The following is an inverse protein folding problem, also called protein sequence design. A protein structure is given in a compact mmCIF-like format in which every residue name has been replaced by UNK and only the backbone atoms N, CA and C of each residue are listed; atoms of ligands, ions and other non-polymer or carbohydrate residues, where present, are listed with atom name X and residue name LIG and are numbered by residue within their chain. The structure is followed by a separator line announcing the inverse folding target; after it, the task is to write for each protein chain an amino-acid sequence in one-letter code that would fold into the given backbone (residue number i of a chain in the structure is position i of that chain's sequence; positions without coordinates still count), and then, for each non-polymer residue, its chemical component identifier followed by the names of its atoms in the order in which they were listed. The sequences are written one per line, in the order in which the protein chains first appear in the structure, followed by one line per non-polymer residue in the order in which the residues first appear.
data_IF_950104013410
#
_entry.id   IF_950104013410
#
_cell.length_a   1.000
_cell.length_b   1.000
_cell.length_c   1.000
_cell.angle_alpha   90.00
_cell.angle_beta   90.00
_cell.angle_gamma   90.00
#
_symmetry.space_group_name_H-M   'P 1'
#
loop_
_entity.id
_entity.type
_entity.pdbx_description
1 polymer ?
#
# COMPACT_ATOMS: atom_id res chain seq x y z
N UNK A 1 14.98 -38.17 -12.36
CA UNK A 1 13.87 -37.43 -11.59
C UNK A 1 13.04 -36.44 -12.95
N UNK A 2 11.71 -37.23 -12.90
CA UNK A 2 10.62 -37.15 -13.70
C UNK A 2 10.96 -35.50 -13.63
N UNK A 3 10.65 -34.35 -14.54
CA UNK A 3 10.19 -32.95 -14.59
C UNK A 3 8.86 -32.96 -14.61
N UNK A 4 7.99 -32.55 -13.17
CA UNK A 4 6.51 -32.31 -13.20
C UNK A 4 6.15 -30.81 -13.77
N UNK A 5 6.87 -30.88 -14.41
CA UNK A 5 6.38 -29.10 -14.71
C UNK A 5 4.67 -29.37 -15.72
N UNK A 6 3.89 -28.51 -14.99
CA UNK A 6 2.30 -28.74 -15.92
C UNK A 6 2.23 -27.23 -16.85
N UNK A 7 1.92 -27.53 -17.89
CA UNK A 7 1.50 -25.95 -18.73
C UNK A 7 0.18 -26.10 -18.63
N UNK A 8 0.08 -24.28 -17.98
CA UNK A 8 -1.11 -23.85 -18.30
C UNK A 8 -1.57 -22.90 -18.72
N UNK A 9 -3.06 -22.55 -19.65
CA UNK A 9 -3.23 -21.39 -20.57
C UNK A 9 -4.26 -20.82 -19.43
N UNK A 10 -4.20 -19.39 -19.54
CA UNK A 10 -4.47 -18.40 -18.80
C UNK A 10 -5.33 -17.38 -20.22
N UNK A 11 -6.55 -16.79 -19.27
CA UNK A 11 -7.24 -15.97 -20.65
C UNK A 11 -7.44 -14.58 -19.42
N UNK A 12 -6.54 -13.71 -20.01
CA UNK A 12 -5.84 -12.46 -19.60
C UNK A 12 -6.46 -10.92 -20.20
N UNK A 13 -6.59 -10.20 -20.06
CA UNK A 13 -6.71 -8.88 -21.10
C UNK A 13 -5.23 -8.19 -21.73
N UNK A 14 -5.50 -7.69 -22.23
CA UNK A 14 -4.09 -7.50 -23.22
C UNK A 14 -3.86 -6.19 -22.38
N UNK A 15 -4.51 -4.84 -21.59
CA UNK A 15 -3.77 -4.06 -20.97
C UNK A 15 -3.12 -4.64 -19.70
N UNK A 16 -3.38 -6.25 -19.28
CA UNK A 16 -2.85 -6.24 -18.21
C UNK A 16 -1.46 -7.49 -18.42
N UNK A 17 -1.53 -8.14 -19.69
CA UNK A 17 -0.42 -8.14 -20.10
C UNK A 17 0.64 -7.85 -20.50
N UNK A 18 0.22 -6.45 -21.03
CA UNK A 18 1.36 -5.14 -21.10
C UNK A 18 1.85 -4.92 -20.35
N UNK A 19 1.16 -4.63 -18.93
CA UNK A 19 1.68 -3.90 -17.99
C UNK A 19 2.53 -5.09 -17.27
N UNK A 20 1.99 -6.09 -17.25
CA UNK A 20 3.47 -7.33 -16.93
C UNK A 20 4.38 -6.98 -17.87
N UNK A 21 4.26 -6.90 -19.18
CA UNK A 21 5.78 -6.79 -19.66
C UNK A 21 6.37 -5.78 -19.63
N UNK A 22 6.02 -4.53 -19.74
CA UNK A 22 6.71 -3.08 -19.13
C UNK A 22 7.15 -3.49 -17.69
N UNK A 23 6.68 -3.97 -17.20
CA UNK A 23 6.98 -4.43 -15.45
C UNK A 23 8.68 -5.21 -16.02
N UNK A 24 8.54 -5.81 -16.95
CA UNK A 24 9.47 -6.96 -16.96
C UNK A 24 10.60 -6.32 -17.39
N UNK A 25 10.35 -5.59 -18.41
CA UNK A 25 11.06 -5.15 -19.23
C UNK A 25 11.78 -3.80 -18.19
N UNK A 26 11.50 -3.29 -17.24
CA UNK A 26 12.09 -2.48 -16.20
C UNK A 26 12.68 -3.29 -15.25
N UNK A 27 12.54 -4.30 -14.77
CA UNK A 27 13.15 -5.08 -13.98
C UNK A 27 13.20 -6.54 -14.41
N UNK A 28 14.90 -6.86 -15.38
CA UNK A 28 14.86 -7.96 -15.52
C UNK A 28 15.06 -9.49 -14.60
N UNK A 29 15.33 -8.77 -13.30
CA UNK A 29 15.68 -9.60 -12.36
C UNK A 29 14.66 -10.94 -11.78
N UNK A 30 13.23 -10.43 -12.00
CA UNK A 30 12.09 -11.18 -11.96
C UNK A 30 11.88 -12.60 -13.43
N UNK A 31 13.19 -12.52 -13.87
CA UNK A 31 13.00 -13.66 -14.98
C UNK A 31 12.12 -13.60 -16.29
N UNK A 32 11.22 -14.83 -16.36
CA UNK A 32 10.30 -14.51 -17.35
C UNK A 32 8.96 -14.30 -17.17
N UNK A 33 8.13 -14.26 -18.00
CA UNK A 33 6.60 -13.97 -17.61
C UNK A 33 6.09 -15.38 -16.43
N UNK A 34 6.40 -16.49 -16.84
CA UNK A 34 6.31 -17.63 -16.51
C UNK A 34 6.51 -18.27 -14.60
N UNK A 35 7.74 -17.40 -14.92
CA UNK A 35 8.41 -17.03 -13.35
C UNK A 35 7.87 -16.03 -12.59
N UNK A 36 8.39 -14.68 -13.17
CA UNK A 36 6.99 -14.21 -12.65
C UNK A 36 5.95 -14.37 -11.80
N UNK A 37 5.13 -15.10 -12.88
CA UNK A 37 3.08 -15.35 -12.41
C UNK A 37 3.58 -16.34 -11.42
N UNK A 38 4.79 -17.11 -11.06
CA UNK A 38 5.03 -17.94 -10.41
C UNK A 38 4.91 -17.14 -9.24
N UNK A 39 6.06 -16.98 -8.88
CA UNK A 39 6.14 -16.31 -8.12
C UNK A 39 5.20 -15.62 -7.22
N UNK A 40 4.25 -14.64 -7.96
CA UNK A 40 3.36 -13.74 -7.39
C UNK A 40 2.52 -14.74 -7.04
N UNK A 41 2.11 -16.15 -7.46
CA UNK A 41 1.20 -16.90 -7.08
C UNK A 41 1.65 -17.32 -5.64
N UNK A 42 2.70 -18.15 -5.87
CA UNK A 42 3.40 -18.73 -4.49
C UNK A 42 2.89 -17.15 -3.35
N UNK A 43 3.39 -15.98 -3.80
CA UNK A 43 3.58 -15.63 -2.33
C UNK A 43 2.14 -14.80 -2.60
N UNK A 44 0.94 -14.74 -3.11
CA UNK A 44 -0.16 -14.82 -3.01
C UNK A 44 -0.78 -15.91 -2.00
N UNK A 45 -0.92 -17.16 -2.33
CA UNK A 45 -0.66 -18.34 -1.61
C UNK A 45 -0.23 -18.22 -0.12
N UNK A 46 1.12 -17.97 -0.03
CA UNK A 46 1.60 -18.01 1.69
C UNK A 46 0.68 -16.81 2.45
N UNK A 47 0.89 -15.98 1.60
CA UNK A 47 0.21 -14.63 2.51
C UNK A 47 -1.20 -15.01 2.80
N UNK A 48 -1.78 -15.79 2.15
CA UNK A 48 -3.47 -16.39 2.34
C UNK A 48 -3.41 -17.36 3.31
N UNK A 49 -2.31 -18.08 3.23
CA UNK A 49 -2.44 -19.27 4.12
C UNK A 49 -2.13 -18.31 5.70
N UNK A 50 -0.85 -17.89 5.74
CA UNK A 50 -0.91 -17.00 7.09
C UNK A 50 -2.23 -16.20 7.15
N UNK A 51 -2.75 -15.75 6.49
CA UNK A 51 -4.46 -15.11 7.11
C UNK A 51 -5.51 -16.29 7.45
N UNK A 52 -5.24 -17.03 6.51
CA UNK A 52 -6.14 -18.50 7.45
C UNK A 52 -5.79 -18.75 8.71
N UNK A 53 -4.31 -19.08 8.92
CA UNK A 53 -4.36 -19.25 10.50
C UNK A 53 -4.45 -18.29 11.62
N UNK A 54 -4.41 -17.24 11.04
CA UNK A 54 -4.39 -16.32 11.90
C UNK A 54 -6.33 -15.58 11.63
N UNK A 55 -6.78 -16.39 11.66
CA UNK A 55 -8.06 -16.24 11.71
C UNK A 55 -8.95 -16.57 13.13
N UNK A 56 -8.70 -15.66 14.12
CA UNK A 56 -9.70 -15.32 15.42
C UNK A 56 -8.85 -13.82 16.30
N UNK A 57 -7.64 -13.76 16.14
CA UNK A 57 -7.60 -12.97 17.10
C UNK A 57 -5.94 -11.94 17.34
N UNK A 58 -5.36 -12.22 16.29
CA UNK A 58 -3.75 -11.35 15.85
C UNK A 58 -3.63 -10.95 14.52
N UNK A 59 -4.34 -9.35 14.74
CA UNK A 59 -3.34 -8.30 13.64
C UNK A 59 -2.36 -8.44 13.49
N UNK A 60 -1.43 -9.16 13.54
CA UNK A 60 0.34 -9.08 13.53
C UNK A 60 0.33 -8.80 11.85
N UNK A 61 0.68 -7.29 11.85
CA UNK A 61 1.84 -6.97 10.75
C UNK A 61 2.79 -7.46 10.80
N UNK A 62 3.10 -8.13 9.94
CA UNK A 62 4.68 -8.62 9.98
C UNK A 62 5.88 -6.85 9.22
N UNK A 63 6.87 -6.12 9.82
CA UNK A 63 7.62 -5.52 9.61
C UNK A 63 8.99 -6.25 8.86
N UNK A 64 9.22 -6.32 7.67
CA UNK A 64 10.51 -6.65 7.25
C UNK A 64 11.51 -5.87 7.76
N UNK A 65 12.50 -5.96 8.81
CA UNK A 65 13.47 -4.88 8.95
C UNK A 65 15.04 -5.37 8.67
N UNK A 66 16.06 -4.44 8.25
CA UNK A 66 17.20 -4.78 8.06
C UNK A 66 17.84 -5.05 8.92
N UNK A 67 18.84 -6.00 8.88
CA UNK A 67 19.83 -6.71 10.02
C UNK A 67 20.46 -5.63 10.97
N UNK A 68 20.82 -4.76 10.55
CA UNK A 68 21.10 -3.37 11.28
C UNK A 68 20.18 -2.45 12.22
N UNK A 69 18.81 -2.57 11.69
CA UNK A 69 17.68 -1.79 12.66
C UNK A 69 17.03 -3.46 13.74
N UNK A 70 17.18 -4.97 13.01
CA UNK A 70 16.95 -5.69 14.40
C UNK A 70 18.19 -5.84 15.56
N UNK A 71 19.07 -5.37 14.86
CA UNK A 71 20.21 -6.21 16.05
C UNK A 71 20.11 -5.06 17.07
N UNK A 72 20.26 -3.29 16.51
CA UNK A 72 19.51 -2.38 17.46
C UNK A 72 18.23 -2.73 18.41
N UNK A 73 16.94 -3.02 17.68
CA UNK A 73 15.88 -3.25 18.76
C UNK A 73 16.58 -4.74 19.44
N UNK A 74 17.01 -5.74 18.88
CA UNK A 74 17.39 -6.54 20.43
C UNK A 74 18.49 -6.03 21.13
N UNK A 75 19.37 -5.16 21.14
CA UNK A 75 20.08 -4.24 22.15
C UNK A 75 19.68 -3.53 23.11
N UNK A 76 18.36 -3.05 22.75
CA UNK A 76 17.70 -2.03 23.74
C UNK A 76 16.52 -3.26 24.32
N UNK A 77 16.73 -4.23 23.73
CA UNK A 77 15.60 -4.93 24.98
C UNK A 77 16.23 -5.63 25.43
N UNK A 78 17.55 -6.21 25.07
CA UNK A 78 18.49 -7.15 26.01
C UNK A 78 18.93 -6.32 27.39
N UNK A 79 19.24 -5.24 27.26
CA UNK A 79 19.25 -3.93 28.09
C UNK A 79 18.28 -3.31 28.73
N UNK A 80 16.96 -3.68 28.69
CA UNK A 80 15.80 -3.72 29.73
C UNK A 80 14.92 -2.73 29.42
N UNK A 81 15.61 -1.98 28.38
CA UNK A 81 14.51 -0.78 28.04
C UNK A 81 13.10 -0.62 27.86
N UNK A 82 13.45 -1.95 27.14
CA UNK A 82 11.69 -2.27 26.14
C UNK A 82 11.65 -4.09 26.89
N UNK A 83 9.83 -4.68 27.11
CA UNK A 83 9.62 -5.47 27.05
C UNK A 83 9.59 -6.47 26.18
N UNK A 84 9.56 -6.42 25.00
CA UNK A 84 9.22 -6.77 23.69
C UNK A 84 9.74 -5.87 22.52
N UNK A 85 10.17 -6.50 21.39
CA UNK A 85 9.74 -5.84 19.78
C UNK A 85 8.79 -4.62 19.70
N UNK A 86 7.50 -6.00 20.28
CA UNK A 86 6.31 -5.23 20.28
C UNK A 86 6.05 -3.58 21.15
N UNK A 87 6.69 -3.95 22.56
CA UNK A 87 6.77 -2.90 23.30
C UNK A 87 7.26 -1.70 22.77
N UNK A 88 8.49 -1.93 22.17
CA UNK A 88 9.51 -0.85 21.55
C UNK A 88 8.66 -0.46 20.04
N UNK A 89 8.00 -0.69 19.55
CA UNK A 89 7.26 -0.60 18.17
C UNK A 89 5.88 0.58 18.72
N UNK A 90 5.30 0.11 19.38
CA UNK A 90 4.54 0.73 20.29
C UNK A 90 4.47 1.70 21.01
N UNK A 91 5.77 1.91 21.37
CA UNK A 91 6.50 3.25 21.79
C UNK A 91 6.28 4.62 20.30
N UNK A 92 7.28 3.63 19.74
CA UNK A 92 7.76 4.51 18.64
C UNK A 92 6.51 5.10 17.62
N UNK A 93 5.48 4.39 17.87
CA UNK A 93 4.58 4.68 17.17
C UNK A 93 3.55 5.59 17.93
N UNK A 94 3.55 5.75 19.10
CA UNK A 94 3.11 6.69 19.89
C UNK A 94 3.62 8.15 19.92
N UNK A 95 4.79 7.76 19.89
CA UNK A 95 5.71 9.05 19.73
C UNK A 95 5.49 9.75 18.62
N UNK A 96 5.28 9.18 17.44
CA UNK A 96 5.63 9.76 16.05
C UNK A 96 4.63 9.75 15.09
N UNK A 97 3.72 8.59 15.28
CA UNK A 97 2.32 8.67 14.70
C UNK A 97 1.34 9.25 15.27
N UNK A 98 1.25 9.68 16.34
CA UNK A 98 0.15 10.66 17.00
C UNK A 98 -0.59 11.77 16.82
N UNK A 99 1.17 12.22 16.57
CA UNK A 99 1.69 14.21 16.13
C UNK A 99 1.46 14.16 14.67
N UNK A 100 2.00 13.18 13.79
CA UNK A 100 1.98 12.53 12.50
C UNK A 100 0.16 12.73 11.54
N UNK A 101 -0.43 11.52 12.53
CA UNK A 101 -1.59 11.22 12.36
C UNK A 101 -2.68 12.25 12.43
N UNK A 102 -2.65 13.90 13.55
CA UNK A 102 -3.25 14.38 12.98
C UNK A 102 -2.81 15.37 12.70
N UNK A 103 -1.83 15.74 11.97
CA UNK A 103 -1.61 16.67 10.72
C UNK A 103 -1.54 16.55 9.75
N UNK A 104 -1.73 14.79 9.25
CA UNK A 104 -1.59 14.11 7.69
C UNK A 104 -3.58 14.49 7.34
N UNK A 105 -4.34 14.05 8.80
CA UNK A 105 -5.75 14.55 8.67
C UNK A 105 -6.19 15.91 8.41
N UNK A 106 -5.37 16.75 9.47
CA UNK A 106 -5.78 18.39 9.36
C UNK A 106 -5.02 18.69 7.92
N UNK A 107 -4.33 18.34 7.48
CA UNK A 107 -4.11 18.79 5.97
C UNK A 107 -4.91 18.09 4.71
N UNK A 108 -4.88 16.79 4.66
CA UNK A 108 -5.92 16.24 3.80
C UNK A 108 -7.17 17.11 3.83
N UNK A 109 -7.97 17.20 5.55
CA UNK A 109 -9.38 18.00 5.48
C UNK A 109 -9.40 19.08 5.06
N UNK A 110 -8.57 20.07 5.30
CA UNK A 110 -8.06 21.56 4.84
C UNK A 110 -7.89 21.39 2.94
N UNK A 111 -7.16 20.55 3.05
CA UNK A 111 -7.20 20.43 1.18
C UNK A 111 -8.90 19.57 0.29
N UNK A 112 -9.09 19.37 1.44
CA UNK A 112 -10.45 18.91 0.65
C UNK A 112 -11.50 20.12 1.00
N UNK A 113 -11.97 20.67 1.92
CA UNK A 113 -12.05 22.30 1.91
C UNK A 113 -11.79 23.17 0.99
N UNK A 114 -10.66 23.16 1.01
CA UNK A 114 -9.89 24.19 -0.36
C UNK A 114 -10.46 23.40 -2.06
N UNK A 115 -10.66 22.05 -2.32
CA UNK A 115 -11.00 21.63 -3.34
C UNK A 115 -12.76 21.84 -3.45
N UNK A 116 -13.51 21.88 -2.29
CA UNK A 116 -15.16 21.83 -2.19
C UNK A 116 -15.37 23.42 -2.61
N UNK A 117 -14.33 24.26 -2.13
CA UNK A 117 -14.56 25.71 -2.62
C UNK A 117 -14.11 26.55 -4.23
N UNK A 118 -13.30 25.61 -4.69
CA UNK A 118 -12.83 26.03 -5.79
C UNK A 118 -13.76 25.35 -6.48
N UNK A 119 -14.22 24.07 -6.32
CA UNK A 119 -15.51 23.45 -6.95
C UNK A 119 -16.79 23.91 -7.25
N UNK A 120 -17.22 24.64 -5.73
CA UNK A 120 -18.62 25.62 -5.58
C UNK A 120 -17.88 26.88 -6.24
N UNK A 121 -17.63 27.34 -6.60
CA UNK A 121 -16.88 28.78 -7.56
C UNK A 121 -17.24 28.59 -9.00
N UNK A 122 -16.68 27.18 -9.40
CA UNK A 122 -17.20 26.75 -10.48
C UNK A 122 -18.55 26.77 -11.24
N UNK A 123 -19.24 26.04 -10.10
CA UNK A 123 -20.58 25.99 -10.29
C UNK A 123 -21.36 27.37 -10.25
N UNK A 124 -20.68 28.25 -9.29
CA UNK A 124 -21.63 29.70 -9.85
C UNK A 124 -21.16 30.77 -10.73
N UNK A 125 -20.58 30.53 -11.45
CA UNK A 125 -19.90 31.61 -12.98
C UNK A 125 -20.57 30.87 -13.63
N UNK A 126 -21.45 29.20 -13.54
CA UNK A 126 -22.01 29.19 -15.04
C UNK A 126 -23.55 29.84 -14.87
N UNK A 127 -23.98 29.98 -13.97
CA UNK A 127 -25.28 30.66 -13.83
C UNK A 127 -25.18 32.21 -14.07
N UNK A 128 -24.15 33.15 -13.55
CA UNK A 128 -23.98 34.75 -13.71
C UNK A 128 -24.07 35.03 -15.46
N UNK A 129 -23.82 34.03 -16.17
CA UNK A 129 -23.39 34.80 -17.70
C UNK A 129 -24.57 34.54 -18.44
N UNK A 130 -26.09 33.93 -17.75
CA UNK A 130 -27.07 33.73 -18.65
C UNK A 130 -28.00 34.65 -18.65
N UNK A 131 -28.39 35.53 -18.03
CA UNK A 131 -29.08 36.53 -18.11
C UNK A 131 -29.10 37.91 -18.27
N UNK A 132 -27.88 38.17 -19.08
CA UNK A 132 -27.50 39.57 -19.98
C UNK A 132 -27.76 39.44 -20.84
N UNK A 133 -28.71 38.81 -21.77
CA UNK A 133 -28.81 38.94 -22.96
C UNK A 133 -30.84 38.72 -23.28
N UNK A 134 -31.59 39.40 -22.69
CA UNK A 134 -32.38 39.59 -22.97
C UNK A 134 -33.52 40.82 -22.27
N UNK A 135 -33.66 42.37 -22.91
CA UNK A 135 -33.54 43.26 -22.60
C UNK A 135 -34.17 44.05 -23.96
N UNK A 136 -35.40 43.86 -24.36
CA UNK A 136 -36.05 44.74 -25.81
C UNK A 136 -36.33 46.23 -25.01
#
# INVERSE_FOLDING_TARGET
MLNKDVKLTLRISEEDINEIDNFLNSYPEFGSRSEFIRHAVMSYISSKRVSVVKDQNQSAFELDLDDNTTNIIKTVIDKGFFKSEKDLISAIVREYVDVFLLDFVKRKSKNMKDLMGELSSFEGVKHSTIERRNGR
#
